data_IF_655445244466
#
_entry.id   IF_655445244466
#
_cell.length_a   1.000
_cell.length_b   1.000
_cell.length_c   1.000
_cell.angle_alpha   90.00
_cell.angle_beta   90.00
_cell.angle_gamma   90.00
#
_symmetry.space_group_name_H-M   'P 1'
#
loop_
_entity.id
_entity.type
_entity.pdbx_description
1 polymer ?
#
# COMPACT_ATOMS: atom_id res chain seq x y z
N UNK A 1 40.09 -45.49 6.82
CA UNK A 1 39.03 -46.06 7.77
C UNK A 1 40.19 -46.43 9.10
N UNK A 2 39.80 -46.30 10.69
CA UNK A 2 39.14 -46.95 10.67
C UNK A 2 37.78 -46.54 11.60
N UNK A 3 37.10 -47.44 11.65
CA UNK A 3 35.37 -47.16 12.30
C UNK A 3 35.28 -47.43 13.92
N UNK A 4 34.39 -47.08 14.42
CA UNK A 4 33.52 -46.99 15.52
C UNK A 4 33.70 -47.02 16.81
N UNK A 5 33.33 -46.42 17.84
CA UNK A 5 33.29 -46.45 19.42
C UNK A 5 32.22 -45.25 20.26
N UNK A 6 30.57 -45.60 20.23
CA UNK A 6 29.61 -45.13 20.87
C UNK A 6 29.74 -45.08 21.98
N UNK A 7 28.78 -43.84 22.58
CA UNK A 7 27.82 -43.94 23.25
C UNK A 7 27.08 -42.92 24.12
N UNK A 8 26.45 -42.03 24.21
CA UNK A 8 25.48 -41.68 25.66
C UNK A 8 25.74 -40.39 25.85
N UNK A 9 25.12 -39.67 26.03
CA UNK A 9 23.42 -39.38 26.36
C UNK A 9 22.44 -38.29 26.99
N UNK A 10 22.07 -37.56 26.74
CA UNK A 10 20.88 -37.00 27.51
C UNK A 10 19.80 -36.14 27.04
N UNK A 11 18.90 -36.69 26.34
CA UNK A 11 17.19 -36.62 26.13
C UNK A 11 16.66 -35.79 26.86
N UNK A 12 15.76 -34.83 26.98
CA UNK A 12 14.73 -34.39 27.65
C UNK A 12 14.13 -33.33 26.79
N UNK A 13 13.05 -33.44 26.26
CA UNK A 13 11.52 -34.24 25.97
C UNK A 13 10.41 -33.51 26.46
N UNK A 14 9.33 -33.00 25.70
CA UNK A 14 8.19 -32.81 26.13
C UNK A 14 7.70 -31.27 26.91
N UNK A 15 6.28 -31.22 26.00
CA UNK A 15 5.28 -30.32 26.83
C UNK A 15 4.58 -29.52 26.51
N UNK A 16 3.63 -29.59 25.75
CA UNK A 16 2.23 -28.79 25.37
C UNK A 16 1.46 -28.87 26.44
N UNK A 17 0.96 -27.19 26.66
CA UNK A 17 -0.11 -27.42 27.26
C UNK A 17 -1.07 -25.77 26.67
N UNK A 18 -2.29 -26.43 26.71
CA UNK A 18 -3.46 -25.52 26.06
C UNK A 18 -4.07 -24.68 27.46
N UNK A 19 -3.96 -23.07 27.32
CA UNK A 19 -5.63 -22.73 27.97
C UNK A 19 -4.94 -21.63 28.91
N UNK A 20 -5.99 -20.71 28.22
CA UNK A 20 -6.34 -19.63 29.84
C UNK A 20 -5.90 -18.41 29.46
N UNK A 21 -6.49 -17.10 28.50
CA UNK A 21 -7.96 -16.48 28.91
C UNK A 21 -7.59 -15.61 29.95
N UNK A 22 -7.49 -13.86 29.74
CA UNK A 22 -7.37 -13.21 30.39
C UNK A 22 -6.99 -11.41 29.99
N UNK A 23 -7.81 -11.54 28.38
CA UNK A 23 -8.92 -9.78 29.19
C UNK A 23 -7.97 -8.99 29.87
N UNK A 24 -7.39 -8.04 28.63
CA UNK A 24 -8.52 -6.52 28.95
C UNK A 24 -8.02 -5.84 28.06
N UNK A 25 -8.76 -4.70 27.81
CA UNK A 25 -9.41 -4.01 26.90
C UNK A 25 -8.64 -2.88 25.99
N UNK A 26 -9.14 -2.95 24.75
CA UNK A 26 -8.80 -2.34 22.97
C UNK A 26 -9.83 -0.90 22.84
N UNK A 27 -9.56 0.19 23.07
CA UNK A 27 -10.32 1.39 22.74
C UNK A 27 -10.10 1.24 21.01
N UNK A 28 -11.75 1.72 20.07
CA UNK A 28 -12.24 1.62 18.99
C UNK A 28 -11.47 2.87 17.60
N UNK A 29 -11.29 1.92 16.58
CA UNK A 29 -11.11 3.09 16.08
C UNK A 29 -10.37 3.41 14.63
N UNK A 30 -10.66 2.87 13.67
CA UNK A 30 -10.45 3.26 12.12
C UNK A 30 -9.77 2.29 11.09
N UNK A 31 -10.72 1.56 10.10
CA UNK A 31 -10.25 0.18 9.19
C UNK A 31 -9.67 0.81 8.02
N UNK A 32 -8.62 0.42 7.60
CA UNK A 32 -7.95 0.51 5.92
C UNK A 32 -7.29 -0.88 6.61
N UNK A 33 -7.57 -1.97 6.19
CA UNK A 33 -6.83 -3.05 5.98
C UNK A 33 -6.64 -3.63 4.79
N UNK A 34 -4.98 -3.61 4.05
CA UNK A 34 -4.98 -3.78 2.68
C UNK A 34 -4.75 -6.09 3.31
N UNK A 35 -5.53 -6.20 2.25
CA UNK A 35 -5.79 -7.67 2.22
C UNK A 35 -5.33 -8.51 0.80
N UNK A 36 -4.18 -8.98 0.81
CA UNK A 36 -4.22 -9.70 -0.50
C UNK A 36 -3.68 -11.28 -0.11
N UNK A 37 -4.02 -11.73 -1.69
CA UNK A 37 -3.80 -13.33 -1.63
C UNK A 37 -3.06 -13.40 -2.75
N UNK A 38 -1.57 -13.94 -2.54
CA UNK A 38 -0.79 -14.51 -3.68
C UNK A 38 -1.44 -15.50 -4.62
N UNK A 39 -1.53 -15.05 -5.59
CA UNK A 39 -2.26 -15.89 -6.87
C UNK A 39 -1.18 -16.54 -7.55
N UNK A 40 -1.57 -17.77 -7.56
CA UNK A 40 -0.53 -18.95 -8.16
C UNK A 40 -0.46 -18.18 -9.35
N UNK A 41 0.60 -18.34 -10.18
CA UNK A 41 1.39 -18.21 -11.33
C UNK A 41 -0.21 -18.32 -12.47
N UNK A 42 -0.64 -17.74 -13.50
CA UNK A 42 -1.23 -17.81 -14.33
C UNK A 42 0.09 -18.21 -15.65
N UNK A 43 -0.04 -19.17 -16.35
CA UNK A 43 0.62 -19.70 -17.41
C UNK A 43 -0.50 -19.11 -18.49
N UNK A 44 0.11 -18.10 -19.53
CA UNK A 44 -0.72 -17.65 -20.45
C UNK A 44 -0.05 -18.48 -21.51
N UNK A 45 -1.32 -19.32 -22.21
CA UNK A 45 -0.94 -19.70 -23.74
C UNK A 45 -1.62 -18.85 -24.30
N UNK A 46 -0.81 -18.05 -25.43
CA UNK A 46 -1.53 -17.28 -26.54
C UNK A 46 -0.35 -17.07 -27.14
N UNK A 47 -0.72 -17.34 -28.67
CA UNK A 47 0.17 -16.88 -30.14
C UNK A 47 1.50 -15.93 -29.92
N UNK A 48 2.45 -16.48 -30.30
CA UNK A 48 4.00 -15.63 -30.53
C UNK A 48 3.52 -14.40 -31.17
N UNK A 49 3.91 -13.36 -30.72
CA UNK A 49 4.13 -12.22 -31.62
C UNK A 49 5.63 -12.31 -31.66
N UNK A 50 6.33 -12.17 -32.84
CA UNK A 50 7.60 -12.21 -33.40
C UNK A 50 8.40 -10.63 -33.08
N UNK A 51 8.22 -10.30 -31.92
CA UNK A 51 9.57 -9.30 -31.47
C UNK A 51 9.29 -9.73 -29.83
N UNK A 52 10.26 -10.38 -28.99
CA UNK A 52 10.41 -10.64 -27.78
C UNK A 52 10.97 -9.05 -27.32
N UNK A 53 10.43 -8.38 -26.56
CA UNK A 53 10.45 -7.32 -25.84
C UNK A 53 11.35 -7.54 -24.71
N UNK A 54 12.51 -6.86 -23.96
CA UNK A 54 13.40 -6.88 -23.16
C UNK A 54 12.69 -7.55 -21.30
N UNK A 55 11.18 -6.56 -21.69
CA UNK A 55 9.90 -7.07 -20.30
C UNK A 55 9.16 -8.07 -20.90
N UNK A 56 9.07 -8.75 -21.78
CA UNK A 56 8.88 -9.66 -22.08
C UNK A 56 9.65 -11.01 -21.58
N UNK A 57 10.99 -11.14 -22.10
CA UNK A 57 11.46 -12.10 -21.07
C UNK A 57 11.37 -11.78 -20.15
N UNK A 58 11.56 -10.58 -19.36
CA UNK A 58 11.80 -10.36 -17.71
C UNK A 58 10.34 -10.90 -17.77
N UNK A 59 9.42 -11.30 -17.85
CA UNK A 59 7.47 -11.44 -17.65
C UNK A 59 7.31 -10.48 -16.39
N UNK A 60 7.57 -8.81 -17.00
CA UNK A 60 6.78 -7.26 -16.50
C UNK A 60 5.77 -7.59 -17.25
N UNK A 61 4.69 -7.43 -16.54
CA UNK A 61 3.30 -6.73 -16.97
C UNK A 61 3.11 -5.65 -16.17
N UNK A 62 3.30 -4.68 -16.37
CA UNK A 62 2.39 -3.62 -16.22
C UNK A 62 1.71 -3.16 -16.85
N UNK A 63 0.37 -2.89 -17.03
CA UNK A 63 -0.83 -1.87 -17.74
C UNK A 63 0.18 -0.37 -17.95
N UNK A 64 0.24 -0.36 -19.71
CA UNK A 64 0.32 1.06 -19.81
C UNK A 64 -0.86 2.10 -19.58
N UNK A 65 -0.74 3.49 -19.74
CA UNK A 65 -1.73 4.50 -19.58
C UNK A 65 -2.75 4.33 -20.23
N UNK A 66 -2.47 4.01 -21.46
CA UNK A 66 -3.34 4.04 -22.96
C UNK A 66 -4.54 2.97 -22.73
N UNK A 67 -3.82 1.70 -21.86
CA UNK A 67 -4.85 0.61 -21.57
C UNK A 67 -5.96 0.87 -20.38
N UNK A 68 -5.89 1.80 -19.48
CA UNK A 68 -6.23 2.02 -18.67
C UNK A 68 -7.23 3.29 -18.86
N UNK A 69 -6.96 4.16 -19.98
CA UNK A 69 -8.47 4.62 -21.37
C UNK A 69 -9.13 4.42 -21.59
N UNK A 70 -8.47 3.23 -22.18
CA UNK A 70 -9.20 2.06 -23.04
C UNK A 70 -10.18 1.54 -22.27
N UNK A 71 -9.90 0.89 -21.00
CA UNK A 71 -10.57 0.42 -20.07
C UNK A 71 -11.81 0.75 -19.71
N UNK A 72 -11.29 2.20 -19.19
CA UNK A 72 -12.01 3.12 -18.71
C UNK A 72 -13.46 3.44 -19.69
N UNK A 73 -13.09 3.92 -21.03
CA UNK A 73 -14.15 3.85 -22.37
C UNK A 73 -15.16 2.87 -22.46
N UNK A 74 -15.31 1.57 -21.85
CA UNK A 74 -15.63 0.69 -22.07
C UNK A 74 -17.20 0.84 -21.17
N UNK A 75 -16.84 1.58 -19.99
CA UNK A 75 -18.06 2.35 -18.69
C UNK A 75 -18.86 3.32 -19.56
N UNK A 76 -20.61 2.93 -19.64
CA UNK A 76 -21.16 4.21 -19.93
C UNK A 76 -20.89 5.35 -18.67
N UNK A 77 -21.17 6.09 -19.30
CA UNK A 77 -20.92 7.48 -18.44
C UNK A 77 -22.51 8.16 -17.88
N UNK A 78 -22.26 8.21 -16.98
CA UNK A 78 -23.64 8.76 -16.41
C UNK A 78 -24.05 10.46 -16.50
N UNK A 79 -25.42 10.20 -16.99
CA UNK A 79 -25.80 11.50 -17.60
C UNK A 79 -25.18 12.99 -16.78
N UNK A 80 -24.94 13.83 -17.66
CA UNK A 80 -24.36 15.22 -16.99
C UNK A 80 -25.36 15.79 -15.91
N UNK A 81 -25.14 16.52 -15.08
CA UNK A 81 -26.23 17.35 -14.45
C UNK A 81 -26.97 17.76 -14.95
N UNK A 82 -28.04 17.89 -14.73
CA UNK A 82 -29.29 18.80 -14.88
C UNK A 82 -29.06 20.09 -14.69
N UNK A 83 -28.97 20.79 -15.60
CA UNK A 83 -28.78 22.27 -15.60
C UNK A 83 -30.58 23.00 -15.80
N UNK A 84 -30.69 23.89 -14.26
CA UNK A 84 -32.16 24.69 -13.92
C UNK A 84 -32.68 24.52 -13.22
N UNK A 85 -33.51 25.56 -12.66
CA UNK A 85 -34.28 25.15 -11.41
C UNK A 85 -35.02 24.97 -11.03
N UNK A 86 -35.65 23.85 -11.94
CA UNK A 86 -36.88 22.83 -12.02
C UNK A 86 -36.69 21.77 -12.20
N UNK A 87 -35.21 21.31 -11.53
CA UNK A 87 -35.01 19.81 -12.02
C UNK A 87 -34.08 19.63 -10.17
N UNK A 88 -34.27 20.30 -9.35
CA UNK A 88 -33.53 19.56 -7.81
C UNK A 88 -34.10 18.58 -7.22
N UNK A 89 -35.19 17.62 -7.96
CA UNK A 89 -35.69 16.57 -7.51
C UNK A 89 -35.34 15.10 -8.39
N UNK A 90 -34.20 15.61 -9.50
CA UNK A 90 -34.32 14.69 -10.22
C UNK A 90 -32.90 13.78 -9.73
N UNK A 91 -32.11 14.63 -9.45
CA UNK A 91 -30.68 14.32 -8.51
C UNK A 91 -30.53 13.59 -7.68
N UNK A 92 -30.31 11.93 -7.47
CA UNK A 92 -30.36 11.22 -5.76
C UNK A 92 -29.42 12.10 -5.11
N UNK A 93 -30.33 12.95 -3.67
CA UNK A 93 -29.04 13.37 -2.98
C UNK A 93 -28.19 12.67 -2.49
N UNK A 94 -27.82 11.82 -2.98
CA UNK A 94 -26.85 10.66 -2.39
C UNK A 94 -25.10 10.78 -3.55
N UNK A 95 -25.23 12.17 -4.02
CA UNK A 95 -24.12 12.52 -4.93
C UNK A 95 -23.48 11.72 -6.05
N UNK A 96 -22.65 11.78 -6.81
CA UNK A 96 -22.44 11.33 -7.88
C UNK A 96 -20.97 9.83 -7.59
N UNK A 97 -21.60 8.69 -8.29
CA UNK A 97 -20.99 7.74 -8.16
C UNK A 97 -19.84 7.67 -9.21
N UNK A 98 -18.78 7.19 -8.66
CA UNK A 98 -17.36 6.19 -9.80
C UNK A 98 -16.90 5.42 -9.27
N UNK A 99 -16.01 5.26 -10.78
CA UNK A 99 -14.92 4.24 -10.92
C UNK A 99 -13.82 4.80 -11.33
N UNK A 100 -12.70 4.35 -10.36
CA UNK A 100 -11.16 4.52 -10.65
C UNK A 100 -10.70 3.70 -11.38
N UNK A 101 -9.87 3.31 -12.21
CA UNK A 101 -9.16 2.13 -12.91
C UNK A 101 -7.45 2.85 -13.25
N UNK A 102 -6.97 2.25 -12.56
CA UNK A 102 -5.34 2.09 -12.50
C UNK A 102 -4.72 1.11 -12.44
N UNK A 103 -3.36 0.83 -13.23
CA UNK A 103 -2.75 -0.32 -13.71
C UNK A 103 -2.85 -1.76 -12.92
N UNK A 104 -2.87 -1.48 -11.90
CA UNK A 104 -2.98 -2.36 -10.60
C UNK A 104 -4.25 -2.49 -9.78
N UNK A 105 -5.28 -1.31 -9.92
CA UNK A 105 -6.34 -0.58 -9.28
C UNK A 105 -7.95 -0.36 -9.85
N UNK A 106 -8.42 -1.30 -8.86
CA UNK A 106 -9.99 -0.56 -9.38
C UNK A 106 -10.73 0.12 -7.99
N UNK A 107 -11.09 1.10 -8.20
CA UNK A 107 -12.14 1.64 -7.00
C UNK A 107 -13.39 2.41 -7.57
N UNK A 108 -14.09 1.59 -6.33
CA UNK A 108 -15.21 2.30 -6.23
C UNK A 108 -15.44 4.13 -5.24
N UNK A 109 -16.10 4.83 -5.55
CA UNK A 109 -16.05 5.77 -4.61
C UNK A 109 -17.91 6.12 -4.94
N UNK A 110 -17.56 7.12 -4.60
CA UNK A 110 -18.81 7.91 -4.47
C UNK A 110 -18.71 9.53 -3.92
N UNK A 111 -19.11 10.53 -3.97
CA UNK A 111 -18.61 12.52 -3.56
C UNK A 111 -19.84 12.23 -2.71
N UNK A 112 -19.31 12.31 -1.40
CA UNK A 112 -20.43 12.48 -0.16
C UNK A 112 -20.79 14.07 -0.14
N UNK A 113 -21.15 15.09 -0.34
CA UNK A 113 -21.41 16.35 -0.32
C UNK A 113 -21.14 16.94 1.14
N UNK A 114 -21.55 16.20 1.74
CA UNK A 114 -21.39 16.11 2.93
C UNK A 114 -20.51 15.45 3.79
N UNK A 115 -19.52 15.22 3.17
CA UNK A 115 -18.22 15.21 4.09
C UNK A 115 -17.08 16.24 3.25
N UNK A 116 -17.20 17.02 2.28
CA UNK A 116 -16.37 18.22 2.39
C UNK A 116 -16.70 19.77 3.27
N UNK A 117 -18.56 19.60 3.62
CA UNK A 117 -18.25 20.39 4.88
C UNK A 117 -18.26 19.61 6.25
N UNK A 118 -18.09 18.68 6.42
CA UNK A 118 -17.64 17.89 7.78
C UNK A 118 -16.13 18.20 7.70
N UNK A 119 -15.40 18.28 6.77
CA UNK A 119 -13.83 18.01 6.51
C UNK A 119 -13.48 19.92 7.01
N UNK A 120 -14.25 20.41 6.83
CA UNK A 120 -13.96 22.27 6.63
C UNK A 120 -14.58 22.32 8.17
N UNK A 121 -15.69 21.76 8.64
CA UNK A 121 -15.75 21.74 9.88
C UNK A 121 -14.68 21.57 11.19
N UNK A 122 -14.05 20.07 10.59
CA UNK A 122 -13.33 19.99 11.19
C UNK A 122 -11.84 20.84 11.27
N UNK A 123 -11.41 21.31 10.16
CA UNK A 123 -10.34 22.21 10.42
C UNK A 123 -10.51 23.50 10.84
N UNK A 124 -12.04 24.29 11.03
CA UNK A 124 -12.79 25.11 11.72
C UNK A 124 -12.32 24.85 13.09
N UNK A 125 -13.04 23.35 13.68
CA UNK A 125 -12.38 22.82 15.27
C UNK A 125 -11.26 22.94 15.56
N UNK A 126 -10.66 22.79 14.34
CA UNK A 126 -9.16 22.23 14.84
C UNK A 126 -8.47 23.68 15.24
N UNK A 127 -8.64 24.51 13.69
CA UNK A 127 -8.25 26.47 14.47
C UNK A 127 -8.97 26.63 15.72
N UNK A 128 -10.11 26.54 15.85
CA UNK A 128 -10.50 27.12 16.97
C UNK A 128 -10.04 26.50 18.91
N UNK A 129 -9.65 25.22 18.59
CA UNK A 129 -8.90 24.94 19.48
C UNK A 129 -6.99 25.09 19.47
N UNK A 130 -6.70 25.35 18.50
CA UNK A 130 -5.59 25.70 18.13
C UNK A 130 -5.57 27.61 18.77
N UNK A 131 -6.66 27.55 18.13
CA UNK A 131 -6.52 29.68 19.34
C UNK A 131 -6.99 29.36 20.39
N UNK A 132 -7.81 28.57 20.79
CA UNK A 132 -8.18 28.16 22.31
C UNK A 132 -7.21 27.98 23.33
N UNK A 133 -6.03 26.85 22.64
CA UNK A 133 -4.87 27.35 23.26
C UNK A 133 -3.69 27.97 23.48
N UNK A 134 -3.72 28.59 22.07
CA UNK A 134 -2.98 29.78 22.20
C UNK A 134 -3.29 31.06 23.25
N UNK A 135 -5.12 31.01 22.95
CA UNK A 135 -5.34 32.21 24.25
C UNK A 135 -5.02 31.64 25.85
N UNK A 136 -5.20 30.68 26.10
CA UNK A 136 -4.46 29.81 27.37
C UNK A 136 -3.06 30.55 27.57
N UNK A 137 -2.51 30.21 26.92
CA UNK A 137 -0.98 30.43 26.56
C UNK A 137 -0.52 31.75 27.01
N UNK A 138 -1.33 32.95 26.42
CA UNK A 138 -1.10 34.41 26.78
C UNK A 138 -1.67 34.63 28.29
N UNK A 139 -2.51 33.82 28.50
CA UNK A 139 -3.12 34.16 30.00
C UNK A 139 -2.65 33.74 31.04
N UNK A 140 -1.86 32.66 30.84
CA UNK A 140 -1.05 31.63 31.54
C UNK A 140 0.67 32.32 31.61
N UNK A 141 1.00 33.44 31.05
CA UNK A 141 2.27 33.37 31.00
C UNK A 141 3.34 32.35 31.23
N UNK A 142 2.69 31.84 30.10
CA UNK A 142 4.13 30.80 30.17
C UNK A 142 4.46 30.00 29.10
N UNK A 143 5.78 30.36 28.72
CA UNK A 143 6.59 29.85 27.74
C UNK A 143 6.72 28.34 27.84
N UNK A 144 5.39 27.56 27.63
CA UNK A 144 4.76 25.84 26.92
C UNK A 144 5.74 26.08 25.68
N UNK A 145 6.36 24.70 25.50
CA UNK A 145 6.65 24.81 23.89
C UNK A 145 5.35 24.23 23.17
N UNK A 146 5.06 24.48 21.84
CA UNK A 146 4.14 24.54 20.78
C UNK A 146 3.44 23.24 21.03
N UNK A 147 2.09 22.85 20.86
CA UNK A 147 1.85 21.88 21.32
C UNK A 147 2.52 20.81 20.22
N UNK A 148 2.55 20.01 20.10
CA UNK A 148 3.72 19.09 20.01
C UNK A 148 2.87 18.18 18.77
N UNK A 149 2.54 18.32 17.73
CA UNK A 149 2.35 17.78 16.55
C UNK A 149 2.46 16.53 17.24
N UNK A 150 0.86 15.35 16.52
CA UNK A 150 1.54 14.25 17.26
C UNK A 150 2.40 13.73 16.76
N UNK A 151 3.53 13.32 17.71
CA UNK A 151 4.77 12.38 17.01
C UNK A 151 4.68 10.88 16.49
N UNK A 152 4.82 10.83 15.46
CA UNK A 152 4.44 9.35 14.73
C UNK A 152 5.34 8.64 15.23
N UNK A 153 4.94 7.38 15.96
CA UNK A 153 5.72 6.14 16.65
C UNK A 153 6.04 5.07 16.29
N UNK A 154 5.10 5.15 14.74
CA UNK A 154 4.47 3.64 14.12
C UNK A 154 4.11 4.15 12.71
N UNK A 155 4.69 2.74 11.54
CA UNK A 155 3.74 3.07 10.46
C UNK A 155 2.67 2.62 10.65
N UNK A 156 1.73 3.60 10.54
CA UNK A 156 0.23 3.05 10.55
C UNK A 156 -0.69 2.60 9.71
N UNK A 157 -1.85 1.50 9.84
CA UNK A 157 -2.32 0.52 8.77
C UNK A 157 -2.75 1.42 7.48
N UNK A 158 -3.15 2.77 8.15
CA UNK A 158 -3.56 3.51 7.24
C UNK A 158 -2.78 4.12 6.01
N UNK A 159 -1.35 4.03 6.97
CA UNK A 159 -0.54 4.69 5.51
C UNK A 159 0.17 3.78 5.01
N UNK A 160 -0.13 2.40 5.36
CA UNK A 160 0.18 1.08 4.51
C UNK A 160 -0.86 0.97 3.58
N UNK A 161 -2.25 1.14 3.55
CA UNK A 161 -3.03 0.88 3.05
C UNK A 161 -2.89 2.08 1.92
N UNK A 162 -2.50 3.42 2.22
CA UNK A 162 -2.28 4.33 1.27
C UNK A 162 -1.08 3.89 0.17
N UNK A 163 -0.30 3.68 0.54
CA UNK A 163 0.99 3.10 -0.04
C UNK A 163 1.10 1.99 -1.00
N UNK A 164 0.23 0.93 -0.77
CA UNK A 164 -0.23 -0.12 -1.54
C UNK A 164 -1.14 0.31 -2.73
N UNK A 165 -2.04 1.05 -2.12
CA UNK A 165 -3.06 1.83 -3.33
C UNK A 165 -1.98 2.69 -4.66
N UNK A 166 -1.25 3.72 -3.54
CA UNK A 166 -0.61 4.31 -4.69
C UNK A 166 0.36 3.76 -5.58
N UNK A 167 0.97 2.72 -4.94
CA UNK A 167 2.42 2.55 -5.96
C UNK A 167 1.22 1.24 -6.71
N UNK A 168 -0.20 1.19 -6.98
CA UNK A 168 -0.37 0.49 -7.85
C UNK A 168 -1.59 1.10 -8.53
N UNK A 169 -1.55 2.55 -8.54
CA UNK A 169 -1.52 3.35 -9.00
C UNK A 169 -0.97 3.89 -10.22
N UNK A 170 0.46 3.59 -10.17
CA UNK A 170 1.79 4.32 -10.96
C UNK A 170 1.77 3.83 -12.27
N UNK A 171 2.00 4.50 -13.19
CA UNK A 171 2.64 4.29 -14.33
C UNK A 171 4.30 4.01 -14.28
N UNK A 172 4.43 2.39 -14.65
CA UNK A 172 5.49 1.97 -14.71
C UNK A 172 5.99 2.01 -15.81
N UNK A 173 5.66 2.39 -17.08
CA UNK A 173 6.10 2.59 -18.71
C UNK A 173 8.02 2.95 -18.27
N UNK A 174 7.70 4.28 -17.87
CA UNK A 174 8.91 4.46 -18.10
C UNK A 174 10.60 3.45 -17.43
N UNK A 175 10.19 2.78 -16.70
CA UNK A 175 11.19 2.26 -15.79
C UNK A 175 11.08 0.60 -16.76
N UNK A 176 9.87 -0.04 -17.33
CA UNK A 176 9.85 -0.92 -17.97
C UNK A 176 10.31 -0.80 -19.30
N UNK A 177 9.94 -0.14 -20.16
CA UNK A 177 10.36 0.41 -21.35
C UNK A 177 11.76 0.49 -21.61
N UNK A 178 12.59 1.39 -20.20
CA UNK A 178 13.84 1.36 -19.98
C UNK A 178 14.84 0.48 -20.56
N UNK A 179 14.24 -1.16 -20.54
CA UNK A 179 14.82 -1.99 -21.21
C UNK A 179 15.59 -2.80 -19.80
N UNK A 180 15.89 -1.98 -18.51
CA UNK A 180 16.49 -2.69 -17.65
C UNK A 180 15.97 -3.26 -16.65
N UNK A 181 16.74 -4.58 -15.89
CA UNK A 181 16.15 -5.17 -15.11
C UNK A 181 16.00 -4.36 -13.56
N UNK A 182 14.79 -4.28 -13.32
CA UNK A 182 14.49 -3.71 -11.83
C UNK A 182 15.11 -4.61 -10.73
N UNK A 183 15.44 -4.02 -9.69
CA UNK A 183 16.24 -4.15 -8.52
C UNK A 183 15.57 -3.48 -7.18
N UNK A 184 15.93 -4.63 -6.34
CA UNK A 184 15.74 -3.90 -4.32
C UNK A 184 17.05 -3.28 -4.30
N UNK A 185 17.27 -1.93 -4.14
CA UNK A 185 18.35 -1.27 -3.86
C UNK A 185 17.87 -0.81 -2.20
N UNK A 186 19.15 -1.00 -1.43
CA UNK A 186 18.65 -0.92 -0.09
C UNK A 186 19.53 0.05 0.59
N UNK A 187 19.60 0.78 1.10
CA UNK A 187 20.35 2.04 1.49
C UNK A 187 20.18 2.21 3.14
N UNK A 188 21.55 1.81 3.73
CA UNK A 188 21.69 2.19 5.37
C UNK A 188 22.78 2.91 6.12
N UNK A 189 22.52 3.42 7.14
CA UNK A 189 23.72 4.00 7.59
C UNK A 189 24.86 3.33 8.50
N UNK A 190 25.72 3.93 8.81
CA UNK A 190 27.02 3.59 9.53
C UNK A 190 26.56 2.73 10.90
N UNK A 191 27.11 2.26 11.66
CA UNK A 191 27.18 2.28 12.96
C UNK A 191 26.42 3.09 13.69
N UNK A 192 27.31 3.96 14.26
CA UNK A 192 27.09 5.37 14.96
C UNK A 192 26.28 6.49 13.68
N UNK A 193 24.85 5.61 13.47
CA UNK A 193 24.02 6.59 12.65
C UNK A 193 23.70 7.80 13.46
N UNK A 194 23.00 7.65 14.19
CA UNK A 194 22.66 9.09 14.98
C UNK A 194 23.11 9.84 14.94
N UNK A 195 24.58 10.34 14.47
CA UNK A 195 25.36 11.76 14.64
C UNK A 195 24.88 12.21 13.08
N UNK A 196 24.76 11.07 12.24
CA UNK A 196 24.47 11.92 10.62
C UNK A 196 23.09 11.76 10.28
N UNK A 197 22.13 10.73 10.61
CA UNK A 197 20.74 10.89 10.69
C UNK A 197 20.08 11.55 12.07
N UNK A 198 19.98 12.57 12.84
CA UNK A 198 19.15 12.54 13.97
C UNK A 198 18.13 12.67 13.77
N UNK A 199 17.69 12.54 13.06
CA UNK A 199 15.82 12.66 12.58
C UNK A 199 15.57 12.46 11.00
N UNK A 200 14.65 12.17 10.79
CA UNK A 200 13.51 11.72 9.79
C UNK A 200 14.15 13.34 8.53
N UNK A 201 14.57 14.24 8.75
CA UNK A 201 14.29 15.36 7.46
C UNK A 201 15.78 14.84 7.30
N UNK A 202 17.07 14.75 7.65
CA UNK A 202 18.09 14.33 7.82
C UNK A 202 18.32 13.27 6.64
N UNK A 203 17.52 12.75 7.19
CA UNK A 203 17.57 11.12 5.64
C UNK A 203 16.80 11.55 4.59
N UNK A 204 16.07 12.22 4.29
CA UNK A 204 15.55 12.91 3.49
C UNK A 204 16.10 13.52 2.49
N UNK A 205 16.91 14.74 3.14
CA UNK A 205 18.12 15.63 2.71
C UNK A 205 19.22 14.52 2.09
N UNK A 206 19.27 13.38 2.67
CA UNK A 206 20.40 12.78 2.16
C UNK A 206 19.95 11.88 0.69
N UNK A 207 18.69 11.30 0.69
CA UNK A 207 18.01 10.89 -0.55
C UNK A 207 17.89 12.15 -1.72
N UNK A 208 18.01 13.29 -1.11
CA UNK A 208 17.61 14.52 -1.85
C UNK A 208 19.16 14.84 -2.90
N UNK A 209 20.14 14.48 -2.20
CA UNK A 209 21.23 15.05 -2.29
C UNK A 209 21.63 13.84 -3.58
N UNK A 210 21.42 12.49 -2.88
CA UNK A 210 21.24 11.20 -3.94
C UNK A 210 20.77 11.31 -5.10
N UNK A 211 19.75 12.03 -5.26
CA UNK A 211 19.40 11.94 -6.54
C UNK A 211 19.50 12.58 -7.54
N UNK A 212 19.85 14.09 -7.06
CA UNK A 212 20.66 15.15 -7.85
C UNK A 212 22.24 14.24 -8.39
N UNK A 213 22.99 14.05 -7.40
CA UNK A 213 24.40 13.58 -7.57
C UNK A 213 23.82 12.10 -9.39
N UNK A 214 22.59 11.49 -8.89
CA UNK A 214 22.45 10.22 -9.96
C UNK A 214 22.36 10.85 -11.07
N UNK A 215 21.56 12.03 -11.22
CA UNK A 215 21.04 12.88 -12.65
C UNK A 215 21.73 13.12 -12.99
N UNK A 216 23.12 13.63 -12.39
CA UNK A 216 24.21 14.64 -13.07
C UNK A 216 24.99 12.78 -13.70
N UNK A 217 25.59 12.19 -12.94
CA UNK A 217 25.99 10.87 -13.27
C UNK A 217 25.57 10.10 -14.39
N UNK A 218 23.89 9.95 -14.45
CA UNK A 218 23.54 9.45 -15.51
C UNK A 218 22.78 10.26 -16.98
N UNK A 219 22.94 11.47 -16.62
CA UNK A 219 22.15 12.50 -17.85
C UNK A 219 20.53 12.11 -17.46
N UNK A 220 20.03 11.64 -16.82
CA UNK A 220 18.62 11.33 -16.88
C UNK A 220 18.25 11.43 -15.17
N UNK A 221 16.81 11.53 -14.89
CA UNK A 221 16.12 11.43 -13.75
C UNK A 221 16.05 9.91 -13.24
N UNK A 222 16.32 9.47 -11.93
CA UNK A 222 16.33 8.51 -11.01
C UNK A 222 14.98 8.37 -10.41
N UNK A 223 14.31 7.26 -11.52
CA UNK A 223 12.51 6.85 -11.07
C UNK A 223 12.81 5.94 -9.84
N UNK A 224 11.81 5.69 -9.53
CA UNK A 224 11.54 5.40 -8.30
C UNK A 224 10.82 4.93 -6.87
N UNK A 225 10.28 3.78 -6.27
CA UNK A 225 9.27 3.94 -5.33
C UNK A 225 9.83 3.26 -4.12
N UNK A 226 9.54 4.10 -2.89
CA UNK A 226 10.75 3.82 -1.81
C UNK A 226 10.19 3.50 -0.56
N UNK A 227 10.84 2.62 0.51
CA UNK A 227 10.02 2.35 2.04
C UNK A 227 11.20 2.57 2.90
N UNK A 228 10.93 3.02 3.86
CA UNK A 228 11.87 3.22 4.86
C UNK A 228 10.87 2.26 6.01
N UNK A 229 12.78 1.22 6.04
CA UNK A 229 12.41 0.82 7.88
C UNK A 229 13.60 1.15 8.89
N UNK A 230 13.43 0.27 9.75
CA UNK A 230 14.53 0.28 10.94
C UNK A 230 14.89 -0.83 11.11
N UNK A 231 16.22 -1.21 11.10
CA UNK A 231 17.51 -2.23 11.69
C UNK A 231 16.75 -2.35 13.16
N UNK A 232 17.50 -3.65 13.91
CA UNK A 232 17.29 -4.16 15.09
C UNK A 232 18.03 -2.90 16.03
N UNK A 233 18.85 -2.31 15.69
CA UNK A 233 19.76 -1.24 16.40
C UNK A 233 19.61 0.23 16.06
N UNK A 234 17.63 0.16 15.41
CA UNK A 234 17.23 1.77 15.17
C UNK A 234 17.39 2.41 14.52
N UNK A 235 18.72 1.96 12.86
CA UNK A 235 19.38 2.50 12.14
C UNK A 235 17.93 2.75 10.73
N UNK A 236 17.99 3.68 10.16
CA UNK A 236 17.37 3.78 9.20
C UNK A 236 17.66 2.92 8.15
N UNK A 237 16.82 2.16 7.50
CA UNK A 237 16.88 1.53 6.56
C UNK A 237 16.00 2.00 5.05
N UNK A 238 16.56 2.41 3.88
CA UNK A 238 15.66 2.72 2.93
C UNK A 238 15.67 1.30 1.94
N UNK A 239 14.52 0.95 1.27
CA UNK A 239 14.17 0.18 0.35
C UNK A 239 13.48 1.39 -1.20
N UNK A 240 14.06 0.76 -1.96
CA UNK A 240 14.28 1.24 -3.35
C UNK A 240 13.84 0.07 -4.47
N UNK A 241 12.83 0.56 -5.07
CA UNK A 241 12.26 -0.32 -6.67
C UNK A 241 13.07 0.87 -7.58
N UNK A 242 13.85 0.24 -8.21
CA UNK A 242 14.18 1.09 -9.27
C UNK A 242 14.67 0.07 -10.05
N UNK A 243 14.97 0.28 -11.23
CA UNK A 243 15.73 0.24 -12.41
C UNK A 243 17.05 0.72 -12.92
N UNK A 244 17.86 0.14 -11.73
CA UNK A 244 19.59 0.49 -12.42
C UNK A 244 20.04 0.67 -13.55
N UNK A 245 20.94 1.85 -13.95
CA UNK A 245 21.48 1.73 -15.33
C UNK A 245 22.55 0.73 -14.97
N UNK A 246 22.82 -0.13 -16.63
CA UNK A 246 23.69 -1.18 -16.97
C UNK A 246 25.08 -0.41 -17.35
N UNK A 247 25.10 0.56 -18.27
CA UNK A 247 26.00 1.64 -18.30
C UNK A 247 26.91 1.64 -17.56
N UNK A 248 27.95 2.10 -17.78
CA UNK A 248 29.05 3.00 -16.92
C UNK A 248 28.24 4.17 -16.80
N UNK A 249 28.67 5.12 -15.70
CA UNK A 249 28.49 6.05 -15.48
C UNK A 249 29.29 7.20 -16.38
N UNK A 250 29.12 8.83 -15.98
CA UNK A 250 30.14 9.59 -16.48
C UNK A 250 31.47 9.54 -15.36
N UNK A 251 31.84 9.19 -14.59
CA UNK A 251 32.74 9.16 -13.49
C UNK A 251 33.55 7.62 -14.27
N UNK A 252 33.06 6.94 -15.08
CA UNK A 252 33.59 5.50 -15.11
C UNK A 252 33.47 4.38 -14.46
N UNK A 253 32.58 4.82 -13.61
CA UNK A 253 32.07 3.53 -12.34
C UNK A 253 30.81 2.84 -13.04
N UNK A 254 30.80 1.01 -12.41
CA UNK A 254 29.39 0.59 -12.45
C UNK A 254 28.57 1.16 -11.00
N UNK A 255 27.15 0.81 -11.59
CA UNK A 255 26.34 1.20 -10.59
C UNK A 255 26.39 0.88 -9.43
N UNK A 256 27.17 0.18 -8.96
CA UNK A 256 27.04 -0.64 -7.35
C UNK A 256 28.29 0.07 -6.71
N UNK A 257 29.39 0.39 -7.59
CA UNK A 257 30.35 0.98 -6.72
C UNK A 257 30.04 2.57 -6.51
N UNK A 258 29.57 3.23 -7.83
CA UNK A 258 29.03 4.84 -7.64
C UNK A 258 28.25 4.36 -6.36
N UNK A 259 27.48 3.43 -6.54
CA UNK A 259 26.10 3.61 -5.47
C UNK A 259 26.52 3.66 -3.88
N UNK A 260 27.72 2.71 -3.63
CA UNK A 260 28.30 2.78 -2.60
C UNK A 260 29.47 4.16 -2.09
N UNK A 261 29.96 4.47 -3.20
CA UNK A 261 30.66 5.52 -2.60
C UNK A 261 30.01 7.07 -2.66
N UNK A 262 29.09 7.12 -3.37
CA UNK A 262 28.36 8.56 -3.61
C UNK A 262 27.35 8.23 -2.09
N UNK A 263 26.63 7.19 -1.66
CA UNK A 263 26.04 7.18 -0.53
C UNK A 263 26.92 7.57 0.78
N UNK A 264 28.19 6.48 0.75
CA UNK A 264 28.73 7.05 1.86
C UNK A 264 29.46 8.27 2.21
N UNK A 265 29.56 9.16 1.21
CA UNK A 265 29.70 10.94 0.78
C UNK A 265 28.48 11.52 0.84
N UNK A 266 27.88 11.36 0.61
CA UNK A 266 26.68 11.70 0.86
C UNK A 266 25.88 11.55 2.73
N UNK A 267 26.07 10.87 3.34
CA UNK A 267 25.97 10.52 4.30
C UNK A 267 27.15 11.33 5.33
N UNK A 268 28.51 11.27 4.40
CA UNK A 268 29.75 12.11 5.44
C UNK A 268 29.94 11.42 6.51
N UNK A 269 30.11 10.83 6.93
CA UNK A 269 30.38 10.36 9.07
C UNK A 269 31.60 10.74 9.13
N UNK A 270 31.83 11.69 10.08
CA UNK A 270 33.03 12.58 10.57
C UNK A 270 33.97 11.30 10.81
N UNK A 271 33.86 9.94 11.38
CA UNK A 271 34.71 9.38 11.76
C UNK A 271 35.07 8.51 10.36
N UNK A 272 36.46 8.89 10.29
CA UNK A 272 36.60 7.87 8.76
C UNK A 272 36.85 6.33 9.25
N UNK A 273 36.74 5.76 10.14
CA UNK A 273 36.52 4.49 10.02
C UNK A 273 35.28 3.44 9.83
N UNK A 274 34.07 4.54 10.57
CA UNK A 274 32.46 4.31 10.05
C UNK A 274 32.64 4.32 8.75
N UNK A 275 32.89 5.73 8.12
CA UNK A 275 32.92 6.24 6.65
C UNK A 275 33.33 4.73 5.98
N UNK A 276 34.77 4.10 6.25
CA UNK A 276 34.97 2.70 5.50
C UNK A 276 34.25 2.09 5.63
N UNK A 277 33.94 1.42 6.92
CA UNK A 277 32.70 0.63 6.95
C UNK A 277 31.46 0.87 5.90
N UNK A 278 30.98 2.25 6.17
CA UNK A 278 29.82 1.98 5.70
C UNK A 278 29.75 2.12 4.40
N UNK A 279 30.92 2.65 3.31
CA UNK A 279 31.37 2.06 2.14
C UNK A 279 31.28 0.83 1.82
N UNK A 280 31.42 -0.11 2.62
CA UNK A 280 31.67 -1.28 2.13
C UNK A 280 29.99 -2.45 2.50
N UNK A 281 29.42 -1.63 3.29
CA UNK A 281 27.58 -2.68 3.82
C UNK A 281 27.03 -1.40 3.82
N UNK A 282 26.72 0.18 3.71
CA UNK A 282 26.13 1.04 3.24
C UNK A 282 25.10 0.75 2.62
N UNK A 283 25.13 -0.12 1.17
CA UNK A 283 24.41 -0.16 0.36
C UNK A 283 24.42 -1.73 -0.16
N UNK A 284 23.16 -1.91 -0.90
CA UNK A 284 23.26 -3.60 -1.48
C UNK A 284 22.20 -3.63 -2.12
N UNK A 285 22.47 -4.22 -3.48
CA UNK A 285 21.01 -4.50 -4.76
C UNK A 285 21.30 -5.73 -5.25
N UNK A 286 19.55 -6.23 -5.54
CA UNK A 286 18.94 -7.42 -5.37
C UNK A 286 18.34 -7.15 -6.96
N UNK A 287 18.61 -8.07 -7.68
CA UNK A 287 17.79 -7.86 -8.96
C UNK A 287 16.79 -9.20 -8.64
N UNK A 288 17.60 -10.41 -8.31
CA UNK A 288 16.25 -11.01 -7.89
C UNK A 288 14.82 -10.61 -7.11
N UNK A 289 14.75 -10.25 -6.14
CA UNK A 289 14.17 -9.64 -5.64
C UNK A 289 13.11 -8.43 -6.45
N UNK A 290 14.05 -7.61 -6.68
CA UNK A 290 13.76 -6.80 -8.10
C UNK A 290 12.50 -7.43 -9.11
N UNK A 291 13.07 -8.64 -9.51
CA UNK A 291 12.05 -9.51 -10.62
C UNK A 291 11.01 -9.88 -9.88
N UNK A 292 10.72 -10.51 -9.14
CA UNK A 292 9.67 -10.97 -8.35
C UNK A 292 8.46 -10.11 -8.07
N UNK A 293 8.71 -8.70 -8.30
CA UNK A 293 7.70 -7.76 -8.51
C UNK A 293 7.09 -7.01 -9.74
N UNK A 294 6.81 -8.73 -11.07
CA UNK A 294 6.31 -8.22 -11.89
C UNK A 294 5.03 -7.85 -12.58
N UNK A 295 4.24 -7.22 -11.29
CA UNK A 295 3.07 -6.78 -12.15
C UNK A 295 2.76 -6.02 -10.96
N UNK A 296 1.95 -4.60 -10.97
CA UNK A 296 1.73 -3.11 -10.30
C UNK A 296 1.26 -4.09 -8.76
N UNK A 297 0.40 -5.25 -8.29
CA UNK A 297 -0.13 -5.35 -7.09
C UNK A 297 1.09 -6.16 -6.32
N UNK A 298 1.77 -7.19 -7.17
CA UNK A 298 2.64 -7.97 -6.80
C UNK A 298 4.17 -7.17 -5.89
N UNK A 299 4.46 -5.97 -7.03
CA UNK A 299 4.66 -4.82 -6.32
C UNK A 299 4.41 -4.33 -4.84
N UNK A 300 3.08 -3.82 -5.13
CA UNK A 300 2.93 -3.09 -4.03
C UNK A 300 2.67 -3.88 -3.24
N UNK A 301 2.30 -5.30 -3.00
CA UNK A 301 2.47 -6.20 -2.18
C UNK A 301 3.66 -6.54 -1.82
N UNK A 302 4.67 -6.28 -2.34
CA UNK A 302 6.54 -6.95 -1.92
C UNK A 302 6.78 -6.07 -0.88
N UNK A 303 6.58 -4.76 -1.05
CA UNK A 303 6.75 -3.55 -0.05
C UNK A 303 6.25 -3.89 0.98
N UNK A 304 4.76 -3.92 0.99
CA UNK A 304 3.54 -4.50 2.45
C UNK A 304 4.03 -6.37 2.80
N UNK A 305 4.91 -6.81 2.16
CA UNK A 305 5.14 -8.51 2.99
C UNK A 305 6.14 -7.70 3.81
N UNK A 306 7.10 -7.29 3.34
CA UNK A 306 7.59 -6.40 4.30
C UNK A 306 7.03 -5.53 5.41
N UNK A 307 5.78 -5.95 5.69
CA UNK A 307 5.18 -4.50 6.10
C UNK A 307 4.03 -5.23 6.85
N UNK A 308 3.79 -6.62 6.85
CA UNK A 308 2.68 -6.97 7.26
C UNK A 308 2.27 -7.19 8.44
N UNK A 309 1.58 -6.37 8.57
CA UNK A 309 1.13 -6.48 10.48
C UNK A 309 0.67 -7.98 11.04
N UNK A 310 1.60 -9.15 10.85
CA UNK A 310 1.33 -10.11 11.71
C UNK A 310 2.47 -9.67 13.11
N UNK A 311 1.14 -9.22 14.14
CA UNK A 311 1.95 -8.57 15.58
C UNK A 311 2.96 -9.45 16.01
N UNK A 312 3.09 -10.68 15.61
CA UNK A 312 4.02 -11.53 16.08
C UNK A 312 4.91 -12.13 15.27
N UNK A 313 5.05 -11.36 14.10
CA UNK A 313 5.79 -11.40 13.30
C UNK A 313 7.11 -11.11 13.91
N UNK A 314 8.60 -11.76 13.38
CA UNK A 314 9.98 -11.26 14.24
C UNK A 314 10.46 -10.08 13.72
N UNK A 315 9.91 -9.18 12.26
CA UNK A 315 10.02 -8.41 11.45
C UNK A 315 8.78 -6.98 11.83
N UNK A 316 7.90 -7.18 12.66
CA UNK A 316 7.49 -5.92 13.39
C UNK A 316 7.86 -4.46 13.49
N UNK A 317 9.28 -5.07 14.49
CA UNK A 317 9.88 -3.88 14.71
C UNK A 317 10.69 -2.64 13.66
N UNK A 318 10.75 -3.26 12.46
CA UNK A 318 11.17 -2.60 11.45
C UNK A 318 10.12 -1.04 11.30
N UNK A 319 8.74 -1.20 11.60
CA UNK A 319 7.80 -0.35 11.84
C UNK A 319 8.04 0.61 12.72
N UNK A 320 8.59 0.42 13.94
CA UNK A 320 8.43 1.04 14.95
C UNK A 320 9.63 2.23 14.95
N UNK A 321 9.19 3.64 15.13
CA UNK A 321 9.79 5.07 15.31
C UNK A 321 11.13 4.33 16.47
N UNK A 322 12.42 4.55 16.03
CA UNK A 322 13.65 4.51 17.42
C UNK A 322 12.85 5.72 18.61
N UNK A 323 13.46 5.44 19.25
CA UNK A 323 13.03 6.73 20.33
C UNK A 323 13.77 8.09 20.07
N UNK A 324 15.05 7.66 19.97
CA UNK A 324 15.98 9.41 18.88
C UNK A 324 14.69 9.50 18.10
N UNK A 325 13.90 9.63 17.62
CA UNK A 325 12.76 10.19 16.33
C UNK A 325 12.13 10.51 17.13
N UNK A 326 11.53 9.77 18.01
CA UNK A 326 9.79 10.41 19.01
C UNK A 326 9.92 11.62 19.24
N UNK A 327 10.78 12.11 19.50
CA UNK A 327 10.89 13.44 19.60
C UNK A 327 10.06 14.84 18.80
N UNK A 328 9.35 15.40 18.97
CA UNK A 328 9.14 16.82 18.29
C UNK A 328 9.70 17.20 17.48
N UNK A 329 9.23 17.17 16.26
CA UNK A 329 10.22 17.50 15.29
C UNK A 329 11.29 16.58 14.10
N UNK A 330 11.59 15.05 15.39
CA UNK A 330 12.60 14.68 14.59
C UNK A 330 11.73 13.17 14.01
N UNK A 331 10.54 13.14 13.96
CA UNK A 331 9.52 12.05 13.29
C UNK A 331 10.09 11.93 11.96
N UNK A 332 9.80 10.46 11.66
CA UNK A 332 10.24 10.02 10.02
C UNK A 332 10.00 10.75 9.30
N UNK A 333 8.65 11.54 9.40
CA UNK A 333 7.63 12.29 8.08
C UNK A 333 6.90 10.73 7.61
N UNK A 334 7.33 11.01 6.24
CA UNK A 334 6.87 10.01 5.46
C UNK A 334 7.45 8.30 5.65
N UNK A 335 6.95 7.20 5.81
CA UNK A 335 7.53 6.04 5.56
C UNK A 335 7.52 5.55 4.13
N UNK A 336 7.20 6.28 3.32
CA UNK A 336 7.29 5.01 1.74
C UNK A 336 7.07 6.79 0.67
N UNK A 337 7.42 6.98 -0.32
CA UNK A 337 7.50 7.78 -1.32
C UNK A 337 7.89 7.21 -2.78
N UNK A 338 7.32 7.79 -3.89
CA UNK A 338 7.31 7.79 -4.95
C UNK A 338 8.39 8.98 -5.72
N UNK A 339 9.45 9.30 -6.78
CA UNK A 339 9.84 9.66 -7.41
C UNK A 339 10.02 9.47 -8.97
N UNK A 340 10.23 10.69 -9.76
CA UNK A 340 9.67 10.27 -11.24
C UNK A 340 8.73 9.26 -12.11
N UNK A 341 7.67 9.07 -11.25
CA UNK A 341 6.73 8.63 -11.70
C UNK A 341 5.20 8.96 -11.35
N UNK A 342 4.52 9.10 -12.02
CA UNK A 342 3.17 9.46 -12.29
C UNK A 342 2.15 8.35 -12.07
N UNK A 343 0.94 8.92 -11.86
CA UNK A 343 -0.40 8.48 -11.47
C UNK A 343 -0.87 7.85 -12.85
N UNK A 344 -1.23 6.89 -13.48
CA UNK A 344 -2.09 6.56 -14.81
C UNK A 344 -3.11 6.03 -14.18
N UNK A 345 -4.36 6.76 -13.66
CA UNK A 345 -5.44 6.67 -13.20
C UNK A 345 -6.41 7.14 -14.19
N UNK A 346 -7.32 6.49 -14.88
CA UNK A 346 -8.93 7.26 -15.03
C UNK A 346 -9.99 7.36 -14.45
N UNK A 347 -10.82 7.84 -14.09
CA UNK A 347 -12.11 8.00 -13.28
C UNK A 347 -12.86 7.89 -14.40
N UNK A 348 -14.25 7.08 -14.15
CA UNK A 348 -15.53 7.38 -15.20
C UNK A 348 -16.10 7.27 -13.71
N UNK A 349 -17.28 8.30 -14.06
CA UNK A 349 -18.69 8.41 -12.93
C UNK A 349 -19.75 7.68 -14.36
N UNK A 350 -20.32 7.21 -13.52
CA UNK A 350 -21.47 5.86 -13.47
C UNK A 350 -22.60 5.85 -12.62
N UNK A 351 -23.64 5.54 -13.07
CA UNK A 351 -25.25 5.43 -12.40
C UNK A 351 -25.28 4.72 -11.37
N UNK A 352 -26.13 5.21 -10.48
CA UNK A 352 -26.09 4.27 -9.05
C UNK A 352 -26.38 2.83 -9.09
N UNK A 353 -27.24 2.27 -10.19
CA UNK A 353 -27.87 0.94 -10.38
C UNK A 353 -26.49 0.11 -10.59
N UNK A 354 -25.83 1.04 -12.03
CA UNK A 354 -24.24 0.14 -12.20
C UNK A 354 -23.48 0.77 -11.14
N UNK A 355 -23.21 1.09 -10.56
CA UNK A 355 -22.63 1.53 -9.07
C UNK A 355 -22.60 0.11 -8.16
N UNK A 356 -24.10 0.37 -7.91
CA UNK A 356 -24.10 -1.21 -7.06
C UNK A 356 -24.38 -2.29 -7.19
N UNK A 357 -24.57 -2.45 -8.55
CA UNK A 357 -24.06 -3.84 -9.25
C UNK A 357 -22.33 -4.34 -9.32
N UNK A 358 -21.74 -3.50 -9.29
CA UNK A 358 -20.11 -3.21 -9.60
C UNK A 358 -19.61 -3.74 -8.08
N UNK A 359 -20.43 -2.68 -7.40
CA UNK A 359 -20.04 -3.41 -5.83
C UNK A 359 -19.92 -4.30 -5.07
N UNK A 360 -21.46 -5.23 -5.55
CA UNK A 360 -21.46 -6.43 -5.30
C UNK A 360 -20.46 -7.60 -5.90
N UNK A 361 -20.66 -7.40 -7.34
CA UNK A 361 -19.49 -8.18 -8.48
C UNK A 361 -18.39 -8.09 -7.56
N UNK A 362 -17.40 -7.22 -7.14
CA UNK A 362 -16.43 -6.22 -6.66
C UNK A 362 -15.81 -7.59 -5.18
N UNK A 363 -16.99 -7.13 -4.70
CA UNK A 363 -17.21 -7.97 -3.57
C UNK A 363 -17.39 -9.81 -2.84
N UNK A 364 -17.66 -10.18 -4.40
CA UNK A 364 -18.18 -11.59 -4.62
C UNK A 364 -17.06 -12.17 -5.27
N UNK A 365 -16.33 -11.31 -6.16
CA UNK A 365 -15.13 -11.82 -7.00
C UNK A 365 -13.74 -11.94 -6.00
N UNK A 366 -13.60 -11.03 -4.96
CA UNK A 366 -12.55 -11.05 -3.52
C UNK A 366 -13.09 -11.74 -2.52
N UNK A 367 -14.28 -12.24 -2.50
CA UNK A 367 -15.17 -13.20 -1.60
C UNK A 367 -14.64 -14.67 -2.28
N UNK A 368 -13.90 -14.87 -3.45
CA UNK A 368 -13.80 -16.14 -4.64
C UNK A 368 -12.13 -16.07 -4.55
N UNK A 369 -11.26 -15.31 -4.53
CA UNK A 369 -9.66 -15.15 -4.01
C UNK A 369 -9.56 -15.86 -2.93
N UNK A 370 -9.34 -17.12 -2.99
CA UNK A 370 -8.68 -18.18 -1.94
C UNK A 370 -7.79 -17.47 -1.17
N UNK A 371 -7.44 -17.89 0.27
CA UNK A 371 -6.78 -17.48 1.37
C UNK A 371 -6.17 -18.58 1.32
N UNK A 372 -4.94 -19.85 1.00
CA UNK A 372 -4.54 -20.76 1.32
C UNK A 372 -3.72 -20.46 2.76
N UNK A 373 -4.29 -21.23 3.75
CA UNK A 373 -4.29 -21.86 5.10
C UNK A 373 -2.82 -21.35 5.72
N UNK A 374 -1.98 -22.03 4.79
CA UNK A 374 -0.69 -22.13 5.49
C UNK A 374 0.61 -22.56 3.55
N UNK A 375 1.24 -21.52 3.32
CA UNK A 375 2.46 -21.10 2.45
C UNK A 375 3.43 -21.83 2.49
N UNK A 376 3.51 -22.84 3.67
CA UNK A 376 4.60 -24.15 3.59
C UNK A 376 4.21 -25.46 2.71
N UNK A 377 3.30 -25.57 2.64
CA UNK A 377 2.47 -26.65 1.81
C UNK A 377 2.90 -26.57 0.07
N UNK A 378 3.12 -27.37 -0.54
CA UNK A 378 3.31 -27.42 -1.76
C UNK A 378 1.67 -27.51 -2.22
N UNK A 379 0.91 -28.04 -1.70
CA UNK A 379 -0.88 -28.10 -1.89
C UNK A 379 -1.02 -27.42 -0.50
N UNK A 380 -1.52 -26.63 -0.52
CA UNK A 380 -2.43 -26.36 0.53
C UNK A 380 -3.88 -26.30 0.30
N UNK A 381 -4.56 -27.59 1.24
CA UNK A 381 -5.91 -28.12 1.22
C UNK A 381 -7.02 -27.38 1.50
N UNK A 382 -6.76 -26.07 2.52
CA UNK A 382 -8.09 -25.61 2.97
C UNK A 382 -7.90 -23.99 2.82
N UNK A 383 -9.22 -23.78 2.28
CA UNK A 383 -9.88 -22.46 1.66
C UNK A 383 -10.09 -21.67 2.71
N UNK A 384 -9.31 -21.15 3.33
CA UNK A 384 -9.42 -20.46 4.78
C UNK A 384 -10.81 -19.02 4.58
N UNK A 385 -11.91 -18.93 4.23
CA UNK A 385 -13.08 -17.59 4.39
C UNK A 385 -12.33 -16.64 5.42
N UNK A 386 -11.96 -15.28 4.62
CA UNK A 386 -11.61 -14.29 5.73
C UNK A 386 -12.71 -14.52 6.87
N UNK A 387 -12.16 -14.65 7.75
CA UNK A 387 -12.86 -14.26 9.67
C UNK A 387 -12.32 -13.61 10.16
N UNK A 388 -12.94 -12.55 10.70
CA UNK A 388 -12.66 -11.70 11.50
C UNK A 388 -13.43 -11.37 12.75
N UNK A 389 -12.88 -11.28 14.01
CA UNK A 389 -13.63 -11.19 14.93
C UNK A 389 -14.08 -9.90 15.51
N UNK A 390 -15.59 -10.32 15.65
CA UNK A 390 -16.66 -8.59 15.30
C UNK A 390 -16.92 -8.40 16.78
N UNK A 391 -17.07 -7.72 17.46
CA UNK A 391 -17.95 -7.33 18.58
C UNK A 391 -19.48 -6.91 17.78
N UNK A 392 -20.14 -7.52 18.22
CA UNK A 392 -21.31 -7.25 17.79
C UNK A 392 -22.25 -6.70 19.22
N UNK A 393 -23.37 -5.85 18.88
CA UNK A 393 -23.81 -5.13 19.93
C UNK A 393 -25.47 -6.35 19.57
N UNK A 394 -25.66 -6.76 21.15
CA UNK A 394 -26.95 -7.40 21.43
C UNK A 394 -28.12 -6.19 22.50
N UNK A 395 -29.04 -5.58 22.06
CA UNK A 395 -30.15 -5.11 22.54
C UNK A 395 -31.11 -6.43 23.49
N UNK A 396 -30.89 -6.59 24.66
CA UNK A 396 -32.02 -7.17 25.40
C UNK A 396 -32.82 -6.39 25.18
N UNK A 397 -34.42 -6.96 24.16
CA UNK A 397 -35.73 -5.96 23.91
C UNK A 397 -36.70 -6.08 25.35
N UNK A 398 -36.29 -6.98 26.21
CA UNK A 398 -37.28 -6.71 27.96
C UNK A 398 -36.51 -5.75 28.80
N UNK A 399 -34.94 -5.44 28.69
CA UNK A 399 -34.77 -4.84 29.57
C UNK A 399 -33.20 -3.41 29.55
N UNK A 400 -33.61 -3.05 27.95
CA UNK A 400 -32.77 -2.43 27.10
C UNK A 400 -31.25 -2.49 27.06
N UNK A 401 -30.82 -2.98 27.88
CA UNK A 401 -29.30 -3.53 28.50
C UNK A 401 -28.20 -3.89 26.95
N UNK A 402 -27.46 -3.46 26.27
CA UNK A 402 -26.67 -3.63 25.30
C UNK A 402 -26.25 -4.60 26.06
N UNK A 403 -25.52 -5.42 25.51
CA UNK A 403 -24.06 -6.55 26.09
C UNK A 403 -23.35 -6.71 24.18
N UNK A 404 -22.11 -6.51 24.47
CA UNK A 404 -21.26 -6.81 23.26
C UNK A 404 -20.45 -8.28 23.29
N UNK A 405 -21.32 -9.38 22.09
CA UNK A 405 -20.57 -10.56 21.98
C UNK A 405 -19.76 -10.43 20.93
N UNK A 406 -18.25 -11.07 21.23
CA UNK A 406 -17.64 -11.75 20.40
C UNK A 406 -17.86 -12.63 19.01
N UNK A 407 -17.70 -12.58 17.81
CA UNK A 407 -18.50 -13.21 17.31
C UNK A 407 -17.43 -13.50 15.93
N UNK A 408 -17.27 -14.29 15.44
CA UNK A 408 -16.10 -14.51 14.18
C UNK A 408 -17.04 -14.06 13.04
N UNK A 409 -17.15 -13.40 12.30
CA UNK A 409 -17.66 -13.02 11.13
C UNK A 409 -16.59 -13.04 9.64
N UNK A 410 -17.39 -13.22 8.57
CA UNK A 410 -16.68 -13.06 7.22
C UNK A 410 -16.31 -11.59 7.30
N UNK A 411 -15.17 -11.27 6.94
CA UNK A 411 -14.04 -9.56 6.33
C UNK A 411 -15.11 -8.83 5.59
N UNK A 412 -15.84 -8.29 5.77
CA UNK A 412 -16.55 -7.07 4.57
C UNK A 412 -15.41 -6.24 4.24
N UNK A 413 -14.98 -6.19 2.76
CA UNK A 413 -14.06 -5.07 2.02
C UNK A 413 -14.62 -3.82 2.21
N UNK A 414 -16.04 -3.67 1.90
CA UNK A 414 -16.38 -2.74 2.05
C UNK A 414 -17.25 -3.01 3.27
N UNK A 415 -16.77 -2.63 4.73
CA UNK A 415 -17.12 -1.96 5.86
C UNK A 415 -18.21 -1.25 6.24
N UNK A 416 -18.18 -0.17 5.68
CA UNK A 416 -19.10 0.64 6.00
C UNK A 416 -20.44 0.47 5.66
N UNK A 417 -21.85 0.58 6.66
CA UNK A 417 -22.80 0.80 6.15
C UNK A 417 -22.95 2.25 5.27
N UNK A 418 -23.96 2.21 4.73
CA UNK A 418 -24.13 3.22 3.01
C UNK A 418 -23.08 3.01 2.03
N UNK A 419 -23.28 4.28 0.93
CA UNK A 419 -22.52 3.97 -0.23
C UNK A 419 -20.95 4.32 -0.16
N UNK A 420 -20.08 4.10 0.92
CA UNK A 420 -18.98 4.12 0.98
C UNK A 420 -17.95 3.15 0.07
N UNK A 421 -17.21 3.54 -1.24
CA UNK A 421 -16.59 2.54 -2.00
C UNK A 421 -15.48 1.87 -1.32
N UNK A 422 -14.92 0.71 -1.56
CA UNK A 422 -14.16 0.32 -2.19
C UNK A 422 -12.83 0.26 -2.80
N UNK A 423 -11.82 -0.84 -2.94
CA UNK A 423 -10.95 -1.15 -4.11
C UNK A 423 -10.29 -2.56 -3.90
N UNK A 424 -10.19 -3.24 -5.44
CA UNK A 424 -9.44 -4.10 -5.62
C UNK A 424 -8.03 -4.55 -6.22
N UNK A 425 -6.88 -4.94 -5.44
CA UNK A 425 -5.78 -4.65 -5.76
C UNK A 425 -5.72 -5.96 -6.70
N UNK A 426 -5.03 -5.79 -7.90
CA UNK A 426 -5.16 -6.48 -8.91
C UNK A 426 -4.16 -6.31 -9.85
N UNK A 427 -3.63 -7.37 -10.42
CA UNK A 427 -2.19 -7.80 -11.51
C UNK A 427 -2.27 -6.75 -12.51
N UNK A 428 -3.48 -6.56 -13.30
CA UNK A 428 -3.57 -6.35 -14.43
C UNK A 428 -5.30 -5.24 -14.28
N UNK A 429 -4.88 -4.19 -13.73
CA UNK A 429 -6.30 -3.04 -13.71
C UNK A 429 -6.73 -2.94 -14.65
N UNK A 430 -6.73 -3.04 -16.11
CA UNK A 430 -7.56 -2.33 -16.87
C UNK A 430 -8.27 -3.54 -17.48
N UNK A 431 -7.78 -5.01 -17.71
CA UNK A 431 -8.41 -6.49 -17.77
C UNK A 431 -9.39 -6.74 -16.97
N UNK A 432 -9.24 -6.42 -15.27
CA UNK A 432 -10.63 -6.65 -14.76
C UNK A 432 -11.30 -5.68 -15.02
N UNK A 433 -10.66 -4.57 -15.48
CA UNK A 433 -12.79 -3.21 -15.73
C UNK A 433 -12.88 -3.81 -16.69
N UNK A 434 -12.35 -4.05 -17.69
CA UNK A 434 -12.87 -4.47 -19.03
C UNK A 434 -14.13 -5.65 -18.67
N UNK A 435 -13.80 -6.41 -17.99
CA UNK A 435 -14.92 -7.78 -17.10
C UNK A 435 -15.55 -7.47 -16.41
N UNK A 436 -15.09 -5.95 -15.73
CA UNK A 436 -16.26 -5.74 -14.78
C UNK A 436 -17.46 -4.77 -15.64
N UNK A 437 -16.64 -4.02 -16.83
CA UNK A 437 -18.05 -3.38 -17.96
C UNK A 437 -18.81 -4.32 -18.74
N UNK A 438 -18.37 -5.44 -19.11
CA UNK A 438 -19.14 -6.23 -19.93
C UNK A 438 -20.09 -6.99 -19.33
N UNK A 439 -19.62 -7.24 -17.55
CA UNK A 439 -20.39 -7.78 -16.53
C UNK A 439 -21.74 -6.94 -16.45
N UNK A 440 -21.63 -5.74 -16.39
CA UNK A 440 -22.59 -4.07 -15.91
C UNK A 440 -23.48 -4.76 -17.46
N UNK A 441 -23.02 -4.39 -18.57
CA UNK A 441 -23.58 -4.49 -19.68
C UNK A 441 -24.76 -5.30 -19.61
N UNK A 442 -23.83 -6.92 -19.50
CA UNK A 442 -24.59 -7.94 -19.54
C UNK A 442 -26.23 -8.16 -18.46
N UNK A 443 -25.50 -7.40 -17.43
CA UNK A 443 -26.76 -7.00 -16.45
C UNK A 443 -27.89 -6.06 -16.68
N UNK A 444 -27.43 -5.56 -17.47
CA UNK A 444 -28.33 -4.17 -17.85
C UNK A 444 -29.30 -5.08 -19.33
N UNK A 445 -28.57 -5.40 -20.06
CA UNK A 445 -29.29 -6.06 -21.10
C UNK A 445 -30.22 -6.75 -20.61
N UNK A 446 -30.21 -7.83 -19.50
CA UNK A 446 -31.15 -8.96 -18.71
C UNK A 446 -32.48 -7.87 -18.59
N UNK A 447 -32.07 -7.14 -17.54
CA UNK A 447 -33.06 -5.70 -17.25
C UNK A 447 -33.84 -5.53 -17.73
N UNK A 448 -33.68 -4.94 -19.41
CA UNK A 448 -34.02 -4.55 -20.34
C UNK A 448 -34.93 -5.65 -21.02
N UNK A 449 -34.40 -6.92 -20.77
CA UNK A 449 -34.69 -8.11 -21.52
C UNK A 449 -36.43 -8.29 -20.71
N UNK A 450 -36.43 -8.27 -19.29
CA UNK A 450 -36.99 -8.89 -18.32
C UNK A 450 -38.25 -7.43 -18.08
N UNK A 451 -38.28 -6.10 -18.46
CA UNK A 451 -39.12 -5.38 -18.83
C UNK A 451 -39.84 -5.50 -19.62
N UNK A 452 -39.34 -5.96 -21.18
CA UNK A 452 -40.09 -6.33 -22.13
C UNK A 452 -40.64 -7.57 -22.25
N UNK A 453 -40.31 -8.43 -21.14
CA UNK A 453 -41.58 -9.46 -20.97
C UNK A 453 -42.50 -9.14 -20.09
N UNK A 454 -42.31 -8.25 -19.02
CA UNK A 454 -43.38 -8.22 -17.99
C UNK A 454 -43.91 -6.78 -18.82
N UNK A 455 -43.86 -6.12 -19.35
CA UNK A 455 -44.95 -4.94 -20.34
C UNK A 455 -45.62 -5.63 -21.65
N UNK A 456 -45.49 -6.81 -21.90
CA UNK A 456 -46.08 -8.12 -23.25
C UNK A 456 -47.30 -8.31 -21.81
N UNK A 457 -47.64 -7.86 -20.76
CA UNK A 457 -48.71 -8.83 -20.28
C UNK A 457 -49.86 -8.23 -20.15
#
# INVERSE_FOLDING_TARGET
MPEAGKAAGRESGSGRSDGGSGVDRVPAGTNGLVICAKSVRDTVDGIVDAELSASDALGLRFPRPNMVASAAALFEPAEPWAHGRDRLDVEPECGRFRITIGPGVVRLGWTNPVRAEKASERTVGQHMQDVAGEVDRIKAGRDVPDPSGRAITEWSRKSRAAMCRTFAELDYTPMVESGRVPAMVTLTYPGDWESVAPDGASVKRHMMLWRKRFQREWGEPARYIWKMEFQRRGAPHIHLWMAPPYTVGRSGRRFSEWLSQEWAEVVAHPDPEQRTRHLRAGTAIDSLNGLRACDPKRLAIYFTKHSSPNRLGDKEYQHIVPEAWRRPGRGPGRFWGVHGLERATAVVEIAQDAYLTARRIIRRWSRSQAIHSDCTHCFPTALVPRMTRVAVQRTNSKTGKVRHRNVCRRRLLCRQGGFAGGYALVNDGPAFASQLAAALSADRAKAVRDEQLAGRK
#
